data_IF_916834082368
#
_entry.id   IF_916834082368
#
_cell.length_a   1.000
_cell.length_b   1.000
_cell.length_c   1.000
_cell.angle_alpha   90.00
_cell.angle_beta   90.00
_cell.angle_gamma   90.00
#
_symmetry.space_group_name_H-M   'P 1'
#
loop_
_entity.id
_entity.type
_entity.pdbx_description
1 polymer ?
#
# COMPACT_ATOMS: atom_id res chain seq x y z
N UNK A 1 21.58 25.94 -14.11
CA UNK A 1 20.64 26.72 -12.94
C UNK A 1 19.25 25.81 -13.10
N UNK A 2 19.15 25.19 -11.98
CA UNK A 2 18.34 24.14 -11.52
C UNK A 2 17.06 24.78 -11.01
N UNK A 3 16.31 24.36 -11.97
CA UNK A 3 14.52 25.00 -12.14
C UNK A 3 14.24 24.10 -10.76
N UNK A 4 13.94 24.46 -9.03
CA UNK A 4 12.99 23.66 -8.34
C UNK A 4 11.95 23.33 -8.67
N UNK A 5 11.33 22.53 -8.97
CA UNK A 5 9.98 21.45 -8.98
C UNK A 5 9.50 22.43 -7.85
N UNK A 6 8.01 22.80 -8.21
CA UNK A 6 7.21 23.12 -7.68
C UNK A 6 6.03 22.09 -7.06
N UNK A 7 5.72 21.84 -5.47
CA UNK A 7 5.36 21.28 -4.36
C UNK A 7 4.03 21.01 -4.95
N UNK A 8 4.01 19.35 -5.22
CA UNK A 8 2.27 19.38 -5.62
C UNK A 8 1.21 19.23 -4.26
N UNK A 9 0.04 20.00 -4.19
CA UNK A 9 -0.71 20.17 -3.09
C UNK A 9 -1.31 18.99 -2.49
N UNK A 10 -1.67 19.29 -1.39
CA UNK A 10 -2.20 18.17 -0.94
C UNK A 10 -3.51 18.15 -1.14
N UNK A 11 -4.26 16.70 -1.37
CA UNK A 11 -5.79 16.86 -2.14
C UNK A 11 -6.55 16.25 -1.71
N UNK A 12 -7.92 16.54 -1.21
CA UNK A 12 -9.12 15.85 -0.71
C UNK A 12 -9.53 15.01 -1.23
N UNK A 13 -9.06 13.83 -1.76
CA UNK A 13 -9.67 12.58 -2.50
C UNK A 13 -11.26 12.26 -2.26
N UNK A 14 -11.91 12.30 -0.83
CA UNK A 14 -13.58 12.18 -0.96
C UNK A 14 -14.07 13.22 -1.91
N UNK A 15 -13.79 14.60 -1.84
CA UNK A 15 -14.50 15.16 -2.98
C UNK A 15 -14.20 14.97 -4.44
N UNK A 16 -13.00 14.49 -4.77
CA UNK A 16 -12.71 13.90 -6.15
C UNK A 16 -13.27 12.81 -6.54
N UNK A 17 -13.99 12.98 -7.64
CA UNK A 17 -14.46 12.34 -9.10
C UNK A 17 -13.29 11.17 -9.53
N UNK A 18 -14.15 9.87 -10.01
CA UNK A 18 -12.97 9.50 -9.97
C UNK A 18 -12.42 9.40 -11.65
N UNK A 19 -13.53 9.88 -12.39
CA UNK A 19 -12.45 11.35 -13.60
C UNK A 19 -11.05 11.96 -13.38
N UNK A 20 -11.41 12.73 -12.35
CA UNK A 20 -10.55 13.91 -12.53
C UNK A 20 -9.24 13.23 -11.50
N UNK A 21 -9.90 12.60 -10.69
CA UNK A 21 -8.26 11.29 -10.13
C UNK A 21 -7.51 10.45 -11.40
N UNK A 22 -8.56 9.92 -12.28
CA UNK A 22 -7.28 9.49 -13.84
C UNK A 22 -7.14 10.04 -14.38
N UNK A 23 -7.57 11.34 -14.17
CA UNK A 23 -6.81 12.34 -15.32
C UNK A 23 -5.60 13.20 -14.51
N UNK A 24 -5.72 13.03 -13.59
CA UNK A 24 -4.25 13.55 -12.41
C UNK A 24 -3.40 12.44 -12.66
N UNK A 25 -3.81 11.62 -12.66
CA UNK A 25 -2.73 10.31 -12.64
C UNK A 25 -2.38 9.84 -13.94
N UNK A 26 -3.24 10.26 -14.92
CA UNK A 26 -2.37 10.20 -16.35
C UNK A 26 -1.24 11.69 -16.64
N UNK A 27 -1.69 12.71 -16.36
CA UNK A 27 -0.86 13.55 -16.28
C UNK A 27 0.76 13.47 -15.92
N UNK A 28 1.10 12.61 -15.15
CA UNK A 28 2.58 12.08 -14.73
C UNK A 28 2.26 11.28 -15.05
N UNK A 29 2.03 10.59 -15.94
CA UNK A 29 1.90 8.96 -16.52
C UNK A 29 1.86 7.74 -15.47
N UNK A 30 1.00 7.67 -14.75
CA UNK A 30 0.47 6.85 -13.47
C UNK A 30 -0.87 5.93 -14.47
N UNK A 31 -0.23 4.27 -14.09
CA UNK A 31 -1.33 3.40 -14.37
C UNK A 31 -2.88 4.12 -13.80
N UNK A 32 -3.88 4.01 -14.54
CA UNK A 32 -5.03 4.18 -14.46
C UNK A 32 -5.84 3.08 -13.98
N UNK A 33 -5.10 1.89 -13.74
CA UNK A 33 -5.87 0.53 -13.81
C UNK A 33 -6.36 0.30 -12.39
N UNK A 34 -7.18 -0.73 -11.60
CA UNK A 34 -7.69 -1.16 -10.43
C UNK A 34 -9.16 0.19 -9.93
N UNK A 35 -9.22 -0.24 -8.83
CA UNK A 35 -10.00 0.30 -7.95
C UNK A 35 -10.10 1.69 -7.55
N UNK A 36 -10.48 2.60 -7.01
CA UNK A 36 -10.66 3.77 -6.97
C UNK A 36 -9.53 4.08 -5.76
N UNK A 37 -10.14 2.99 -4.45
CA UNK A 37 -8.89 3.11 -3.48
C UNK A 37 -7.52 2.65 -3.74
N UNK A 38 -7.03 2.19 -4.81
CA UNK A 38 -5.69 1.91 -5.29
C UNK A 38 -5.81 3.20 -6.22
N UNK A 39 -5.84 3.84 -6.72
CA UNK A 39 -5.82 4.86 -7.77
C UNK A 39 -5.62 6.43 -6.55
N UNK A 40 -5.70 6.30 -5.35
CA UNK A 40 -6.39 7.15 -4.47
C UNK A 40 -4.36 6.90 -4.03
N UNK A 41 -4.50 5.48 -3.52
CA UNK A 41 -3.07 5.02 -2.74
C UNK A 41 -1.93 5.53 -3.95
N UNK A 42 -1.87 5.07 -5.16
CA UNK A 42 -1.31 5.27 -6.20
C UNK A 42 -0.58 6.76 -6.02
N UNK A 43 -1.87 7.99 -6.11
CA UNK A 43 -1.30 9.43 -6.24
C UNK A 43 -1.09 10.09 -5.31
N UNK A 44 -1.53 9.62 -3.97
CA UNK A 44 -0.76 9.73 -2.96
C UNK A 44 0.41 9.83 -2.73
N UNK A 45 0.86 8.24 -2.97
CA UNK A 45 2.35 7.88 -2.87
C UNK A 45 3.29 8.56 -4.02
N UNK A 46 2.78 8.99 -5.10
CA UNK A 46 3.46 9.70 -6.01
C UNK A 46 3.62 11.23 -5.91
N UNK A 47 2.50 11.73 -5.10
CA UNK A 47 2.82 13.05 -4.30
C UNK A 47 3.67 13.42 -3.67
N UNK A 48 3.97 11.95 -2.74
CA UNK A 48 4.81 12.37 -1.30
C UNK A 48 6.63 12.15 -2.09
N UNK A 49 6.44 11.17 -3.20
CA UNK A 49 7.48 11.03 -3.49
C UNK A 49 8.38 12.60 -4.29
N UNK A 50 7.33 12.51 -5.29
CA UNK A 50 7.59 14.28 -6.07
C UNK A 50 7.98 15.58 -5.25
N UNK A 51 7.03 15.56 -4.18
CA UNK A 51 7.54 16.32 -2.82
C UNK A 51 8.90 16.37 -2.04
N UNK A 52 8.93 15.68 -1.65
CA UNK A 52 10.99 14.72 -1.36
C UNK A 52 11.62 15.28 -2.21
N UNK A 53 11.54 14.52 -3.43
CA UNK A 53 12.25 15.26 -4.60
C UNK A 53 12.46 16.60 -4.75
N UNK A 54 11.72 17.85 -4.40
CA UNK A 54 12.00 18.93 -4.62
C UNK A 54 12.94 19.79 -3.73
N UNK A 55 13.49 18.77 -2.21
CA UNK A 55 14.26 19.80 -1.72
C UNK A 55 15.49 18.52 -1.82
N UNK A 56 15.89 17.58 -2.46
CA UNK A 56 16.69 17.14 -3.09
C UNK A 56 18.12 17.36 -3.32
N UNK A 57 19.26 17.33 -3.27
CA UNK A 57 20.11 17.68 -3.91
C UNK A 57 20.57 17.12 -5.26
N UNK A 58 19.76 15.99 -5.60
CA UNK A 58 19.83 15.11 -6.78
C UNK A 58 18.77 14.77 -6.82
N UNK A 59 17.79 15.36 -7.69
CA UNK A 59 16.23 14.81 -7.58
C UNK A 59 16.07 14.09 -8.84
N UNK A 60 15.39 13.02 -8.70
CA UNK A 60 14.93 11.97 -9.27
C UNK A 60 13.90 12.99 -10.94
N UNK A 61 13.92 12.15 -11.75
CA UNK A 61 13.14 12.62 -13.09
C UNK A 61 11.74 11.97 -12.69
N UNK A 62 10.76 12.54 -12.98
CA UNK A 62 9.69 12.36 -13.24
C UNK A 62 9.56 10.75 -13.94
N UNK A 63 10.39 9.98 -14.28
CA UNK A 63 9.75 8.69 -15.22
C UNK A 63 10.27 7.73 -14.32
N UNK A 64 11.64 8.35 -13.43
CA UNK A 64 12.06 7.56 -12.53
C UNK A 64 11.12 7.20 -11.40
N UNK A 65 10.74 8.05 -10.82
CA UNK A 65 9.95 8.24 -9.46
C UNK A 65 8.82 7.49 -10.21
N UNK A 66 8.02 7.47 -11.42
CA UNK A 66 7.06 6.37 -11.63
C UNK A 66 7.64 4.88 -12.20
N UNK A 67 8.33 5.22 -12.44
CA UNK A 67 9.30 3.28 -12.37
C UNK A 67 9.48 3.07 -11.20
N UNK A 68 9.82 3.64 -10.01
CA UNK A 68 9.73 3.20 -8.68
C UNK A 68 8.78 2.59 -8.47
N UNK A 69 7.74 3.62 -8.43
CA UNK A 69 6.65 3.61 -7.83
C UNK A 69 5.55 2.20 -8.17
N UNK A 70 5.94 2.04 -9.90
CA UNK A 70 5.42 0.71 -10.00
C UNK A 70 6.05 -0.45 -9.62
N UNK A 71 7.34 -0.58 -9.23
CA UNK A 71 8.63 -1.39 -8.48
C UNK A 71 7.49 -1.65 -6.95
N UNK A 72 7.11 -0.45 -6.47
CA UNK A 72 7.33 -0.77 -5.02
C UNK A 72 5.35 -1.18 -5.08
N UNK A 73 4.36 -0.44 -5.99
CA UNK A 73 3.22 -1.70 -5.97
C UNK A 73 3.21 -2.40 -6.45
N UNK A 74 4.38 -3.46 -6.99
CA UNK A 74 4.36 -4.94 -7.18
C UNK A 74 4.62 -5.70 -6.04
N UNK A 75 5.80 -5.20 -4.99
CA UNK A 75 6.67 -5.70 -4.25
C UNK A 75 5.40 -5.77 -2.95
N UNK A 76 4.92 -4.69 -3.01
CA UNK A 76 3.66 -5.02 -2.11
C UNK A 76 2.65 -6.02 -2.20
N UNK A 77 1.97 -5.70 -3.64
CA UNK A 77 1.33 -7.00 -3.64
C UNK A 77 1.92 -8.27 -3.68
N UNK A 78 2.98 -8.14 -3.97
CA UNK A 78 3.33 -9.67 -3.88
C UNK A 78 3.52 -10.19 -2.28
N UNK A 79 3.67 -9.52 -1.37
CA UNK A 79 3.90 -9.13 0.27
C UNK A 79 2.56 -9.44 0.90
N UNK A 80 1.41 -8.94 0.50
CA UNK A 80 0.03 -8.73 0.58
C UNK A 80 -0.92 -10.13 0.07
N UNK A 81 -0.24 -11.04 -0.60
CA UNK A 81 -0.23 -11.90 -1.40
C UNK A 81 0.34 -12.90 -0.46
N UNK A 82 1.49 -12.93 -0.50
CA UNK A 82 2.43 -13.68 0.74
C UNK A 82 1.86 -13.82 2.03
N UNK A 83 1.73 -12.62 2.17
CA UNK A 83 1.05 -12.65 4.22
C UNK A 83 -0.30 -13.69 4.13
N UNK A 84 0.46 -14.99 5.24
CA UNK A 84 -0.36 -15.89 5.84
C UNK A 84 -1.57 -14.96 5.82
N UNK A 85 -3.03 -15.43 5.70
CA UNK A 85 -4.03 -15.32 6.26
C UNK A 85 -4.13 -14.86 7.62
N UNK A 86 -3.95 -13.82 8.26
CA UNK A 86 -3.49 -13.22 9.63
C UNK A 86 -4.94 -14.64 10.61
N UNK A 87 -4.07 -15.85 10.69
CA UNK A 87 -4.73 -16.42 12.00
C UNK A 87 -5.05 -15.96 13.27
N UNK A 88 -5.41 -14.76 13.16
CA UNK A 88 -5.48 -13.99 14.60
C UNK A 88 -6.56 -14.85 15.47
N UNK A 89 -5.79 -14.79 16.69
CA UNK A 89 -6.51 -15.43 17.36
C UNK A 89 -8.11 -14.52 17.96
N UNK A 90 -9.15 -14.91 16.82
CA UNK A 90 -10.38 -14.10 17.28
C UNK A 90 -10.78 -14.35 18.21
N UNK A 91 -10.78 -13.64 19.56
CA UNK A 91 -11.95 -13.57 20.67
C UNK A 91 -12.98 -12.99 20.54
N UNK A 92 -14.35 -13.68 20.75
CA UNK A 92 -15.19 -12.95 20.83
C UNK A 92 -15.86 -12.86 21.81
N UNK A 93 -17.17 -11.94 22.52
CA UNK A 93 -17.58 -11.83 23.38
C UNK A 93 -18.32 -12.86 24.41
N UNK A 94 -18.57 -13.72 24.09
CA UNK A 94 -19.73 -14.56 24.07
C UNK A 94 -18.96 -16.19 24.04
N UNK A 95 -17.68 -16.37 23.72
CA UNK A 95 -16.92 -17.42 23.83
C UNK A 95 -16.32 -17.37 25.62
N UNK A 96 -16.88 -19.41 25.67
CA UNK A 96 -16.25 -19.50 27.13
C UNK A 96 -14.42 -19.90 27.19
N UNK A 97 -14.50 -19.90 28.62
CA UNK A 97 -12.53 -20.58 28.55
C UNK A 97 -12.36 -21.33 28.01
N UNK A 98 -12.95 -22.52 28.30
CA UNK A 98 -13.11 -23.98 26.94
C UNK A 98 -12.96 -23.43 25.60
N UNK A 99 -13.79 -22.65 25.22
CA UNK A 99 -13.42 -22.33 23.69
C UNK A 99 -12.23 -21.60 23.13
N UNK A 100 -11.70 -20.49 24.27
CA UNK A 100 -11.02 -19.65 23.91
C UNK A 100 -9.37 -20.70 24.24
N UNK A 101 -9.47 -21.40 25.06
CA UNK A 101 -8.56 -22.83 25.35
C UNK A 101 -8.12 -23.40 24.04
N UNK A 102 -9.13 -23.99 23.45
CA UNK A 102 -9.33 -24.81 22.22
C UNK A 102 -8.92 -23.86 20.93
N UNK A 103 -9.24 -22.34 21.13
CA UNK A 103 -8.72 -21.56 19.74
C UNK A 103 -7.20 -21.06 19.90
N UNK A 104 -6.61 -21.71 21.31
CA UNK A 104 -4.98 -21.16 21.91
C UNK A 104 -4.41 -23.03 21.46
N UNK A 105 -5.02 -23.97 21.39
CA UNK A 105 -4.66 -25.11 21.42
C UNK A 105 -3.86 -25.17 19.65
N UNK A 106 -5.48 -24.89 19.00
CA UNK A 106 -5.24 -24.87 17.43
C UNK A 106 -4.28 -24.14 17.02
N UNK A 107 -4.24 -22.95 17.19
CA UNK A 107 -3.46 -21.95 16.89
C UNK A 107 -1.76 -22.60 16.95
N UNK A 108 -1.54 -22.73 18.32
CA UNK A 108 0.17 -23.21 18.20
C UNK A 108 0.44 -24.68 18.00
N UNK A 109 -0.74 -25.86 17.05
CA UNK A 109 -0.16 -26.59 17.00
C UNK A 109 -0.34 -26.43 15.37
N UNK A 110 -1.09 -25.86 14.54
CA UNK A 110 -0.77 -24.91 13.25
C UNK A 110 0.92 -24.27 12.91
N UNK A 111 0.83 -23.29 14.10
CA UNK A 111 2.51 -22.73 14.06
C UNK A 111 3.44 -23.77 13.92
N UNK A 112 3.19 -24.46 14.62
CA UNK A 112 4.05 -26.05 14.98
C UNK A 112 4.06 -26.54 13.83
N UNK A 113 3.48 -26.98 12.95
CA UNK A 113 3.27 -28.04 12.12
C UNK A 113 3.81 -27.47 10.83
N UNK A 114 3.63 -25.51 10.68
CA UNK A 114 4.20 -24.86 9.58
C UNK A 114 5.72 -24.79 9.78
N UNK A 115 6.69 -24.80 11.20
CA UNK A 115 7.83 -24.88 11.77
C UNK A 115 8.32 -26.00 11.01
N UNK A 116 8.19 -27.58 11.32
CA UNK A 116 8.68 -28.86 10.81
C UNK A 116 8.20 -29.31 9.61
N UNK A 117 7.59 -28.59 8.54
CA UNK A 117 7.61 -28.52 6.74
C UNK A 117 8.72 -27.68 6.15
N UNK A 118 10.09 -26.89 7.07
CA UNK A 118 10.28 -25.99 5.61
C UNK A 118 11.96 -27.16 6.31
#
# INVERSE_FOLDING_TARGET
SGQKRKLLPKLVYSLLSDRDLRKRLKEHGLSTQGTKQQLIKRHQEFVHMYNSECDSLNPKSVAEMVKELENIEKTRAQLDASKPKEDNMIFTKHQTENEIDKIHRDYLLDKNESYCRN
#
